data_IF_902766665886
#
_entry.id   IF_902766665886
#
_cell.length_a   1.000
_cell.length_b   1.000
_cell.length_c   1.000
_cell.angle_alpha   90.00
_cell.angle_beta   90.00
_cell.angle_gamma   90.00
#
_symmetry.space_group_name_H-M   'P 1'
#
loop_
_entity.id
_entity.type
_entity.pdbx_description
1 polymer ?
#
# COMPACT_ATOMS: atom_id res chain seq x y z
N UNK A 1 1.99 24.65 1.37
CA UNK A 1 1.95 23.05 1.50
C UNK A 1 3.58 22.92 1.96
N UNK A 2 3.67 22.26 3.18
CA UNK A 2 4.96 21.61 3.09
C UNK A 2 5.37 19.91 2.61
N UNK A 3 6.06 19.82 1.80
CA UNK A 3 5.80 17.96 1.23
C UNK A 3 5.99 17.33 2.32
N UNK A 4 4.93 16.44 2.20
CA UNK A 4 5.15 15.30 3.28
C UNK A 4 5.56 14.26 2.66
N UNK A 5 6.94 13.65 2.95
CA UNK A 5 7.64 12.64 2.56
C UNK A 5 6.86 11.05 3.22
N UNK A 6 6.88 9.81 2.31
CA UNK A 6 6.81 8.56 2.94
C UNK A 6 8.25 7.64 2.51
N UNK A 7 8.24 6.78 3.35
CA UNK A 7 9.45 5.48 2.75
C UNK A 7 8.34 4.43 3.61
N UNK A 8 8.71 3.28 3.25
CA UNK A 8 8.43 2.32 3.41
C UNK A 8 9.25 1.39 4.47
N UNK A 9 8.29 1.00 5.73
CA UNK A 9 9.20 0.59 6.73
C UNK A 9 9.38 -0.65 6.69
N UNK A 10 8.13 -1.49 6.80
CA UNK A 10 7.81 -2.58 6.06
C UNK A 10 6.71 -3.20 5.19
N UNK A 11 6.98 -3.72 4.48
CA UNK A 11 5.97 -4.71 3.56
C UNK A 11 5.97 -6.18 3.14
N UNK A 12 4.61 -6.51 3.69
CA UNK A 12 4.23 -8.05 3.51
C UNK A 12 3.26 -7.89 2.30
N UNK A 13 3.57 -9.02 1.11
CA UNK A 13 3.07 -9.52 0.39
C UNK A 13 2.52 -10.73 -0.31
N UNK A 14 0.82 -11.27 0.26
CA UNK A 14 0.44 -12.41 -0.43
C UNK A 14 0.37 -12.10 -2.31
N UNK A 15 1.41 -13.10 -2.70
CA UNK A 15 1.11 -13.55 -3.82
C UNK A 15 -0.53 -14.84 -3.79
N UNK A 16 -0.98 -14.63 -4.49
CA UNK A 16 -2.42 -15.72 -4.64
C UNK A 16 -2.49 -16.53 -5.77
N UNK A 17 -2.70 -15.77 -6.69
CA UNK A 17 -2.44 -16.19 -8.31
C UNK A 17 -2.20 -15.23 -9.30
N UNK A 18 -1.43 -15.84 -10.40
CA UNK A 18 -1.41 -14.73 -11.33
C UNK A 18 -1.72 -13.50 -12.52
N UNK A 19 -1.46 -12.26 -12.52
CA UNK A 19 -2.33 -11.17 -13.53
C UNK A 19 -2.05 -11.56 -14.54
N UNK A 20 -2.76 -11.85 -15.48
CA UNK A 20 -2.46 -12.24 -17.23
C UNK A 20 -2.51 -11.40 -17.99
N UNK A 21 -3.53 -9.58 -17.41
CA UNK A 21 -3.78 -8.97 -18.06
C UNK A 21 -3.86 -7.85 -17.51
N UNK A 22 -4.87 -6.58 -17.27
CA UNK A 22 -4.49 -5.70 -16.52
C UNK A 22 -5.11 -6.37 -15.06
N UNK A 23 -4.42 -5.38 -14.00
CA UNK A 23 -5.40 -5.30 -13.01
C UNK A 23 -4.94 -3.99 -12.06
N UNK A 24 -6.04 -3.60 -11.07
CA UNK A 24 -6.48 -2.71 -10.23
C UNK A 24 -5.71 -2.85 -9.04
N UNK A 25 -5.01 -2.09 -8.65
CA UNK A 25 -4.20 -2.11 -6.74
C UNK A 25 -5.27 -0.71 -6.45
N UNK A 26 -6.40 -1.31 -5.35
CA UNK A 26 -6.80 -0.59 -4.63
C UNK A 26 -6.15 -0.64 -3.20
N UNK A 27 -5.75 0.93 -2.06
CA UNK A 27 -5.27 1.19 -1.18
C UNK A 27 -6.23 1.60 -0.32
N UNK A 28 -6.73 1.06 1.00
CA UNK A 28 -7.16 1.03 2.36
C UNK A 28 -6.28 1.71 3.24
N UNK A 29 -6.30 2.94 4.31
CA UNK A 29 -5.67 2.62 5.31
C UNK A 29 -6.48 2.12 6.48
N UNK A 30 -5.21 1.45 7.50
CA UNK A 30 -5.59 0.26 8.34
C UNK A 30 -5.70 1.40 9.47
N UNK A 31 -4.32 2.25 9.62
CA UNK A 31 -4.35 3.00 10.97
C UNK A 31 -3.39 4.50 10.30
N UNK A 32 -3.81 5.54 10.65
CA UNK A 32 -2.80 6.59 10.32
C UNK A 32 -3.08 7.43 11.48
N UNK A 33 -1.39 7.44 11.73
CA UNK A 33 -0.62 8.15 12.84
C UNK A 33 0.16 9.13 12.42
N UNK A 34 0.92 9.78 13.51
CA UNK A 34 1.88 11.03 13.04
C UNK A 34 2.92 10.60 12.43
N UNK A 35 3.61 9.55 12.14
CA UNK A 35 5.05 9.32 11.91
C UNK A 35 4.80 7.78 11.04
N UNK A 36 3.50 7.44 11.62
CA UNK A 36 3.42 5.71 10.52
C UNK A 36 2.51 5.64 10.52
N UNK A 37 1.97 5.14 8.95
CA UNK A 37 0.79 4.50 8.69
C UNK A 37 0.79 3.06 8.05
N UNK A 38 -0.30 2.38 8.58
CA UNK A 38 -0.53 0.94 7.98
C UNK A 38 -1.60 1.03 6.98
N UNK A 39 -1.04 0.60 5.72
CA UNK A 39 -2.09 0.73 4.47
C UNK A 39 -2.06 -0.86 4.06
N UNK A 40 -3.15 -1.00 3.83
CA UNK A 40 -3.45 -2.45 2.73
C UNK A 40 -3.75 -2.25 1.59
N UNK A 41 -3.24 -2.92 0.84
CA UNK A 41 -3.13 -2.81 -0.75
C UNK A 41 -3.73 -4.04 -1.50
N UNK A 42 -5.11 -4.27 -2.13
CA UNK A 42 -5.60 -5.72 -2.83
C UNK A 42 -5.53 -5.47 -4.10
N UNK A 43 -5.18 -5.94 -4.70
CA UNK A 43 -5.27 -6.48 -6.02
C UNK A 43 -5.80 -7.44 -6.96
N UNK A 44 -6.90 -6.72 -7.84
CA UNK A 44 -7.72 -7.35 -8.47
C UNK A 44 -7.46 -7.17 -10.03
N UNK A 45 -7.86 -8.65 -10.69
CA UNK A 45 -7.79 -8.50 -11.95
C UNK A 45 -8.67 -7.75 -12.74
N UNK A 46 -8.88 -8.11 -14.46
CA UNK A 46 -10.28 -7.29 -14.99
C UNK A 46 -11.44 -8.40 -14.40
N UNK A 47 -11.50 -9.52 -13.71
CA UNK A 47 -12.17 -10.32 -13.56
C UNK A 47 -12.60 -10.69 -11.78
N UNK A 48 -12.19 -9.23 -11.67
CA UNK A 48 -12.30 -8.98 -10.37
C UNK A 48 -12.32 -9.89 -9.24
N UNK A 49 -11.34 -11.07 -9.36
CA UNK A 49 -10.62 -11.91 -8.77
C UNK A 49 -9.59 -11.22 -7.94
N UNK A 50 -8.88 -11.59 -6.70
CA UNK A 50 -8.30 -11.39 -5.88
C UNK A 50 -7.08 -11.86 -5.70
N UNK A 51 -6.10 -11.19 -6.86
CA UNK A 51 -4.20 -11.87 -7.31
C UNK A 51 -3.77 -11.54 -6.05
N UNK A 52 -3.37 -10.60 -5.25
CA UNK A 52 -2.58 -10.48 -4.74
C UNK A 52 -3.02 -9.47 -3.17
N UNK A 53 -2.79 -9.53 -2.22
CA UNK A 53 -2.73 -8.66 -0.87
C UNK A 53 -1.52 -8.29 -0.46
N UNK A 54 -1.19 -7.06 0.22
CA UNK A 54 -0.13 -6.31 0.62
C UNK A 54 -0.46 -5.44 1.50
N UNK A 55 0.49 -6.00 3.06
CA UNK A 55 0.43 -4.78 4.30
C UNK A 55 1.55 -3.62 4.56
N UNK A 56 1.38 -2.96 4.13
CA UNK A 56 2.73 -2.25 3.99
C UNK A 56 2.72 -0.95 5.49
N UNK A 57 3.79 -1.01 6.07
CA UNK A 57 3.67 0.13 6.93
C UNK A 57 4.85 0.87 6.08
N UNK A 58 4.09 2.25 6.12
CA UNK A 58 4.86 3.67 6.08
C UNK A 58 5.44 4.28 6.88
N UNK A 59 6.78 4.82 6.98
CA UNK A 59 7.32 5.67 7.50
C UNK A 59 6.80 7.79 7.34
N UNK A 60 5.98 8.08 7.70
CA UNK A 60 5.71 9.34 6.88
C UNK A 60 6.49 10.74 7.71
N UNK A 61 7.18 11.24 7.42
CA UNK A 61 8.24 12.33 7.73
C UNK A 61 7.95 13.78 7.14
N UNK A 62 8.27 14.47 7.90
CA UNK A 62 8.43 16.22 7.53
C UNK A 62 9.79 16.70 7.01
N UNK A 63 10.13 17.23 6.13
CA UNK A 63 11.34 17.35 6.05
C UNK A 63 11.63 18.90 6.86
N UNK A 64 12.51 18.57 7.50
CA UNK A 64 13.63 19.67 8.49
C UNK A 64 13.88 20.66 7.63
N UNK A 65 13.59 22.18 8.21
CA UNK A 65 13.83 22.89 6.91
C UNK A 65 15.10 23.79 7.44
#
# INVERSE_FOLDING_TARGET
>A
MQAVLSTTHESTTYFLRPVRGTATATSTPLKVGRTLATVRTEVHDDANELCAHNTQMVHISRPAG
#
